data_IF_485380802068
#
_entry.id   IF_485380802068
#
_cell.length_a   1.000
_cell.length_b   1.000
_cell.length_c   1.000
_cell.angle_alpha   90.00
_cell.angle_beta   90.00
_cell.angle_gamma   90.00
#
_symmetry.space_group_name_H-M   'P 1'
#
loop_
_entity.id
_entity.type
_entity.pdbx_description
1 polymer ?
#
# COMPACT_ATOMS: atom_id res chain seq x y z
N UNK A 1 35.69 -5.28 -25.26
CA UNK A 1 34.03 -5.33 -24.87
C UNK A 1 33.54 -6.83 -24.52
N UNK A 2 32.32 -6.70 -23.84
CA UNK A 2 31.96 -7.88 -23.01
C UNK A 2 31.11 -8.65 -24.17
N UNK A 3 31.49 -10.16 -24.29
CA UNK A 3 31.59 -10.84 -25.23
C UNK A 3 30.02 -11.31 -25.36
N UNK A 4 29.45 -10.93 -24.02
CA UNK A 4 27.90 -11.45 -23.70
C UNK A 4 27.17 -10.61 -23.53
N UNK A 5 25.92 -9.93 -24.03
CA UNK A 5 24.68 -8.86 -24.04
C UNK A 5 23.92 -9.88 -22.96
N UNK A 6 23.67 -9.42 -21.99
CA UNK A 6 22.74 -9.41 -20.78
C UNK A 6 22.36 -8.19 -19.86
N UNK A 7 20.81 -8.09 -19.64
CA UNK A 7 19.61 -7.17 -19.18
C UNK A 7 21.02 -7.08 -17.76
N UNK A 8 20.53 -5.61 -17.52
CA UNK A 8 21.36 -5.16 -16.41
C UNK A 8 20.29 -5.45 -15.14
N UNK A 9 21.35 -6.24 -14.14
CA UNK A 9 20.37 -6.69 -12.42
C UNK A 9 20.03 -5.39 -11.83
N UNK A 10 18.31 -5.29 -12.14
CA UNK A 10 17.90 -4.13 -10.96
C UNK A 10 17.65 -3.33 -11.31
N UNK A 11 16.45 -2.53 -11.81
CA UNK A 11 15.88 -1.18 -12.29
C UNK A 11 17.00 0.05 -11.27
N UNK A 12 17.36 0.79 -12.35
CA UNK A 12 17.64 2.16 -11.70
C UNK A 12 16.79 3.21 -10.99
N UNK A 13 15.58 3.16 -11.85
CA UNK A 13 14.61 3.60 -11.51
C UNK A 13 14.32 3.97 -10.24
N UNK A 14 14.51 2.73 -9.00
CA UNK A 14 13.35 2.90 -7.47
C UNK A 14 15.02 2.98 -7.13
N UNK A 15 15.80 3.55 -7.29
CA UNK A 15 17.31 4.47 -6.63
C UNK A 15 16.68 5.90 -6.35
N UNK A 16 17.74 6.48 -5.08
CA UNK A 16 18.04 5.80 -4.28
C UNK A 16 17.01 4.39 -3.43
N UNK A 17 18.12 3.30 -3.11
CA UNK A 17 17.80 2.21 -2.32
C UNK A 17 17.80 2.16 -0.62
N UNK A 18 17.13 3.66 -0.16
CA UNK A 18 17.02 3.84 0.83
C UNK A 18 15.91 3.55 1.97
N UNK A 19 16.13 3.58 3.26
CA UNK A 19 14.82 3.26 4.31
C UNK A 19 14.00 4.59 3.63
N UNK A 20 12.73 4.34 3.41
CA UNK A 20 11.18 5.29 3.85
C UNK A 20 11.73 5.94 4.85
N UNK A 21 11.71 7.48 5.18
CA UNK A 21 11.50 8.60 5.81
C UNK A 21 10.16 8.25 6.60
N UNK A 22 9.07 8.04 6.50
CA UNK A 22 7.79 7.57 7.18
C UNK A 22 7.29 6.20 6.83
N UNK A 23 6.32 5.52 7.81
CA UNK A 23 6.10 4.86 7.65
C UNK A 23 4.07 4.70 7.02
N UNK A 24 4.20 5.73 6.88
CA UNK A 24 2.80 6.06 6.42
C UNK A 24 3.48 6.76 5.02
N UNK A 25 2.40 6.14 4.02
CA UNK A 25 2.92 6.18 2.66
C UNK A 25 2.40 7.33 1.83
N UNK A 26 2.97 8.33 1.01
CA UNK A 26 2.78 9.52 0.69
C UNK A 26 2.28 9.59 -1.05
N UNK A 27 1.34 10.17 -1.28
CA UNK A 27 0.84 10.23 -2.82
C UNK A 27 1.25 11.69 -3.06
N UNK A 28 2.21 11.59 -4.27
CA UNK A 28 2.91 12.75 -4.73
C UNK A 28 1.72 13.48 -5.87
N UNK A 29 0.54 12.93 -6.64
CA UNK A 29 0.16 13.50 -7.48
C UNK A 29 -1.75 12.00 -7.60
N UNK A 30 -1.96 13.12 -7.78
CA UNK A 30 -3.63 12.63 -8.11
C UNK A 30 -3.90 12.70 -9.49
N UNK A 31 -5.09 11.40 -9.47
CA UNK A 31 -5.72 11.38 -11.31
C UNK A 31 -6.78 12.33 -10.53
N UNK A 32 -7.10 13.56 -12.01
CA UNK A 32 -8.45 14.09 -11.99
C UNK A 32 -9.43 12.99 -12.48
N UNK A 33 -10.47 13.93 -11.48
CA UNK A 33 -11.70 13.01 -11.47
C UNK A 33 -12.95 13.29 -12.16
N UNK A 34 -13.71 13.15 -12.79
CA UNK A 34 -14.72 13.19 -13.16
C UNK A 34 -16.03 13.06 -12.82
N UNK A 35 -17.34 14.12 -12.47
CA UNK A 35 -18.31 13.53 -11.37
C UNK A 35 -18.17 14.63 -10.61
N UNK A 36 -19.32 14.10 -9.59
CA UNK A 36 -19.30 14.76 -7.68
C UNK A 36 -17.97 14.94 -6.92
N UNK A 37 -17.95 15.70 -6.35
CA UNK A 37 -16.69 15.82 -5.59
C UNK A 37 -16.96 14.33 -4.57
N UNK A 38 -15.40 14.01 -4.34
CA UNK A 38 -15.24 12.70 -3.62
C UNK A 38 -13.72 12.68 -2.83
N UNK A 39 -13.59 12.42 -2.03
CA UNK A 39 -12.15 12.00 -1.47
C UNK A 39 -11.67 10.56 -2.27
N UNK A 40 -10.42 11.20 -3.05
CA UNK A 40 -9.37 10.40 -3.53
C UNK A 40 -8.69 8.69 -3.08
N UNK A 41 -8.90 9.05 -1.60
CA UNK A 41 -7.86 8.17 -1.20
C UNK A 41 -8.69 7.56 0.62
N UNK A 42 -8.17 6.33 0.35
CA UNK A 42 -8.16 5.76 2.14
C UNK A 42 -7.37 5.06 2.42
N UNK A 43 -7.23 4.85 4.00
CA UNK A 43 -5.95 3.83 4.34
C UNK A 43 -6.63 2.67 5.04
N UNK A 44 -5.78 1.70 5.05
CA UNK A 44 -6.38 0.10 5.98
C UNK A 44 -4.84 -0.69 5.86
N UNK A 45 -4.92 -1.48 7.10
CA UNK A 45 -4.06 -1.91 7.88
C UNK A 45 -4.06 -3.53 7.05
N UNK A 46 -2.97 -4.59 6.29
CA UNK A 46 -2.99 -5.31 5.90
C UNK A 46 -3.00 -6.17 7.25
N UNK A 47 -4.18 -7.04 6.96
CA UNK A 47 -4.30 -7.96 7.92
C UNK A 47 -3.89 -9.77 7.31
N UNK A 48 -3.36 -9.88 5.73
CA UNK A 48 -3.36 -11.13 5.62
C UNK A 48 -3.33 -11.50 3.92
N UNK A 49 -2.88 -12.83 3.91
CA UNK A 49 -3.45 -12.90 1.98
C UNK A 49 -4.13 -14.40 2.35
N UNK A 50 -5.26 -14.32 1.58
CA UNK A 50 -5.63 -15.71 0.99
C UNK A 50 -5.96 -15.94 0.00
N UNK A 51 -6.85 -16.82 -0.92
CA UNK A 51 -7.22 -17.10 -2.74
C UNK A 51 -8.44 -16.82 -2.71
N UNK A 52 -9.12 -16.31 -3.65
CA UNK A 52 -10.61 -16.55 -4.00
C UNK A 52 -11.19 -17.27 -5.22
N UNK A 53 -11.70 -17.78 -5.47
CA UNK A 53 -12.34 -18.87 -6.68
C UNK A 53 -13.03 -17.14 -7.34
N UNK A 54 -12.80 -16.66 -8.40
CA UNK A 54 -13.34 -16.00 -9.45
C UNK A 54 -13.68 -16.36 -10.62
N UNK A 55 -14.92 -16.53 -11.04
CA UNK A 55 -15.09 -16.14 -12.69
C UNK A 55 -14.03 -15.02 -13.43
N UNK A 56 -13.29 -15.60 -14.40
CA UNK A 56 -12.20 -15.05 -15.39
C UNK A 56 -13.51 -13.69 -16.37
N UNK A 57 -13.59 -12.57 -15.93
CA UNK A 57 -14.47 -11.26 -16.81
C UNK A 57 -14.45 -10.60 -17.34
N UNK A 58 -12.53 -11.26 -17.91
CA UNK A 58 -12.07 -10.33 -18.49
C UNK A 58 -12.56 -10.75 -20.41
N UNK A 59 -13.12 -10.06 -21.10
CA UNK A 59 -13.36 -10.13 -22.46
C UNK A 59 -12.17 -10.53 -23.04
N UNK A 60 -12.56 -11.54 -24.51
CA UNK A 60 -11.02 -11.99 -24.99
C UNK A 60 -10.15 -13.31 -24.13
N UNK A 61 -10.14 -12.96 -23.22
CA UNK A 61 -9.51 -14.15 -22.62
C UNK A 61 -9.52 -15.65 -22.88
N UNK A 62 -8.99 -16.47 -22.88
CA UNK A 62 -8.78 -17.62 -23.43
C UNK A 62 -9.48 -18.99 -22.10
N UNK A 63 -9.46 -17.97 -21.06
CA UNK A 63 -10.27 -18.43 -19.84
C UNK A 63 -11.75 -17.67 -19.37
N UNK A 64 -11.83 -16.73 -20.23
CA UNK A 64 -13.13 -15.91 -19.92
C UNK A 64 -14.82 -16.91 -19.94
N UNK A 65 -15.11 -16.73 -19.00
CA UNK A 65 -16.55 -17.61 -18.19
C UNK A 65 -15.79 -18.73 -17.19
N UNK A 66 -14.55 -18.53 -17.29
CA UNK A 66 -14.13 -20.03 -16.17
C UNK A 66 -13.53 -19.92 -14.68
N UNK A 67 -14.12 -20.21 -14.32
CA UNK A 67 -13.27 -20.20 -12.57
C UNK A 67 -11.70 -20.66 -12.67
N UNK A 68 -11.23 -19.36 -11.87
CA UNK A 68 -9.48 -19.80 -11.80
C UNK A 68 -9.56 -19.10 -10.39
N UNK A 69 -8.22 -19.36 -9.47
CA UNK A 69 -8.37 -18.86 -8.03
C UNK A 69 -6.86 -17.81 -8.34
N UNK A 70 -7.18 -16.66 -7.64
CA UNK A 70 -6.84 -15.35 -7.65
C UNK A 70 -6.17 -15.13 -6.34
N UNK A 71 -4.90 -15.39 -5.38
CA UNK A 71 -4.46 -14.77 -4.22
C UNK A 71 -4.70 -13.48 -4.09
N UNK A 72 -5.50 -13.11 -3.02
CA UNK A 72 -6.26 -11.96 -2.46
C UNK A 72 -5.99 -11.02 -0.99
N UNK A 73 -5.24 -9.85 -1.02
CA UNK A 73 -4.89 -9.40 0.34
C UNK A 73 -5.84 -9.27 0.93
N UNK A 74 -6.17 -9.33 2.14
CA UNK A 74 -7.16 -8.50 3.32
C UNK A 74 -6.77 -7.40 3.64
N UNK A 75 -7.56 -6.53 3.64
CA UNK A 75 -6.87 -5.30 4.22
C UNK A 75 -8.15 -5.28 5.54
N UNK A 76 -7.84 -4.53 6.61
CA UNK A 76 -8.96 -3.96 7.25
C UNK A 76 -8.88 -2.41 7.31
N UNK A 77 -10.16 -2.59 7.15
CA UNK A 77 -10.37 -0.65 6.49
C UNK A 77 -11.22 -0.13 8.11
N UNK A 78 -10.69 0.37 9.36
CA UNK A 78 -11.01 1.25 10.06
C UNK A 78 -11.80 2.26 9.25
N UNK A 79 -13.04 3.02 10.07
CA UNK A 79 -13.55 4.33 9.31
C UNK A 79 -12.14 4.86 9.65
N UNK A 80 -11.54 5.84 9.12
CA UNK A 80 -11.17 7.84 9.02
C UNK A 80 -11.85 8.58 9.28
N UNK A 81 -11.48 9.74 9.50
CA UNK A 81 -11.78 11.21 9.60
C UNK A 81 -10.87 12.08 9.09
N UNK A 82 -11.90 12.66 8.90
CA UNK A 82 -10.92 14.10 8.48
C UNK A 82 -11.07 15.17 9.19
N UNK A 83 -10.03 15.62 9.76
CA UNK A 83 -9.90 16.71 10.69
C UNK A 83 -9.74 17.95 10.63
N UNK A 84 -9.07 18.22 9.35
CA UNK A 84 -9.02 19.94 8.59
C UNK A 84 -9.23 19.46 7.18
N UNK A 85 -9.21 20.65 6.40
CA UNK A 85 -8.91 21.42 4.72
C UNK A 85 -7.96 22.15 4.92
N UNK A 86 -7.29 21.49 3.84
CA UNK A 86 -5.92 22.24 3.52
C UNK A 86 -6.16 22.95 2.31
N UNK A 87 -6.45 24.53 2.00
CA UNK A 87 -6.97 24.91 0.37
C UNK A 87 -5.29 24.93 0.01
N UNK A 88 -4.92 25.13 -1.04
CA UNK A 88 -3.26 25.10 -1.98
C UNK A 88 -3.75 25.81 -3.20
N UNK A 89 -2.42 26.80 -3.54
CA UNK A 89 -2.28 27.63 -4.45
C UNK A 89 -0.82 27.41 -5.53
N UNK A 90 -1.30 27.44 -6.59
CA UNK A 90 -0.73 26.97 -7.81
C UNK A 90 0.24 27.94 -8.01
N UNK A 91 1.59 27.73 -7.20
CA UNK A 91 2.62 29.34 -7.55
C UNK A 91 3.12 28.85 -8.45
N UNK A 92 4.05 29.53 -9.12
CA UNK A 92 5.39 29.31 -9.70
C UNK A 92 6.75 28.25 -9.53
N UNK A 93 5.95 27.88 -8.30
CA UNK A 93 7.48 26.81 -7.61
C UNK A 93 6.53 25.64 -7.11
N UNK A 94 5.18 25.48 -7.42
CA UNK A 94 4.31 24.63 -7.26
C UNK A 94 2.96 24.86 -6.33
N UNK A 95 2.41 24.04 -5.88
CA UNK A 95 1.32 24.13 -4.84
C UNK A 95 1.79 24.33 -3.24
N UNK A 96 1.33 25.46 -2.80
CA UNK A 96 1.78 26.06 -1.18
C UNK A 96 0.28 26.26 -0.91
N UNK A 97 0.47 25.49 0.39
CA UNK A 97 -0.52 26.06 1.13
C UNK A 97 -1.04 27.37 1.51
N UNK A 98 -2.33 27.84 1.78
CA UNK A 98 -2.84 29.04 1.94
C UNK A 98 -3.32 29.13 3.13
N UNK A 99 -3.98 28.32 3.70
CA UNK A 99 -4.95 28.21 4.70
C UNK A 99 -5.28 26.97 5.03
N UNK A 100 -5.60 26.44 6.30
CA UNK A 100 -5.79 25.33 6.81
C UNK A 100 -7.08 25.63 7.88
N UNK A 101 -8.61 24.88 7.59
CA UNK A 101 -9.32 24.72 8.75
C UNK A 101 -10.07 24.05 9.19
N UNK A 102 -9.86 23.46 10.67
CA UNK A 102 -9.60 22.62 11.52
C UNK A 102 -11.11 21.98 12.17
N UNK A 103 -11.44 20.82 12.01
CA UNK A 103 -13.11 20.45 12.77
C UNK A 103 -13.04 21.53 14.36
N UNK A 104 -14.29 21.34 15.16
CA UNK A 104 -14.51 21.82 16.54
C UNK A 104 -13.45 20.73 17.05
N UNK A 105 -13.32 21.26 18.41
CA UNK A 105 -12.04 20.60 18.82
C UNK A 105 -12.83 19.27 19.66
N UNK A 106 -14.10 19.43 19.83
CA UNK A 106 -15.54 18.13 20.54
C UNK A 106 -14.95 17.02 19.61
N UNK A 107 -15.08 17.41 18.23
CA UNK A 107 -14.97 15.89 17.26
C UNK A 107 -13.66 15.87 17.17
N UNK A 108 -12.34 16.33 17.19
CA UNK A 108 -11.02 15.98 17.19
C UNK A 108 -10.90 14.92 18.46
N UNK A 109 -10.62 13.56 18.02
CA UNK A 109 -9.83 12.62 19.02
C UNK A 109 -8.42 12.75 19.62
N UNK A 110 -8.85 12.49 21.06
CA UNK A 110 -7.35 12.94 22.51
C UNK A 110 -6.30 12.56 21.71
N UNK A 111 -6.54 11.19 21.07
CA UNK A 111 -5.41 10.52 20.54
C UNK A 111 -4.36 10.75 18.91
N UNK A 112 -5.06 12.24 18.48
CA UNK A 112 -4.66 12.52 17.59
C UNK A 112 -3.15 13.41 17.97
N UNK A 113 -3.28 14.30 19.10
CA UNK A 113 -2.06 14.76 20.18
C UNK A 113 -1.30 13.89 19.91
N UNK A 114 -0.96 12.88 19.95
CA UNK A 114 0.34 11.70 19.64
C UNK A 114 0.84 12.19 18.68
N UNK A 115 0.23 12.84 17.74
CA UNK A 115 0.98 12.88 15.93
C UNK A 115 1.35 14.12 15.39
N UNK A 116 0.10 14.77 16.03
CA UNK A 116 -0.20 16.80 15.62
C UNK A 116 -0.30 17.51 16.40
N UNK A 117 0.51 18.82 16.42
CA UNK A 117 0.12 19.71 17.54
C UNK A 117 -1.00 20.40 16.79
N UNK A 118 -2.32 19.89 17.31
CA UNK A 118 -3.65 20.76 16.74
C UNK A 118 -3.62 21.79 17.18
N UNK A 119 -3.82 22.73 16.28
CA UNK A 119 -4.28 24.48 16.68
C UNK A 119 -5.54 25.10 17.28
N UNK A 120 -5.73 25.60 18.85
CA UNK A 120 -6.90 26.09 19.88
C UNK A 120 -7.31 27.01 18.69
N UNK A 121 -7.35 28.05 17.93
CA UNK A 121 -8.17 28.43 17.33
C UNK A 121 -9.00 27.85 16.12
N UNK A 122 -8.93 26.66 15.78
CA UNK A 122 -9.34 25.67 14.56
C UNK A 122 -9.09 26.17 13.10
N UNK A 123 -7.94 27.26 12.83
CA UNK A 123 -7.38 27.44 12.00
C UNK A 123 -7.60 28.87 11.64
N UNK A 124 -7.50 29.28 9.96
CA UNK A 124 -8.10 30.31 9.49
C UNK A 124 -8.72 30.28 8.31
N UNK A 125 -9.47 31.70 8.14
CA UNK A 125 -10.31 31.61 6.91
C UNK A 125 -10.05 31.15 5.60
N UNK A 126 -10.62 30.29 4.54
CA UNK A 126 -10.40 29.69 3.66
C UNK A 126 -10.57 30.94 1.74
N UNK A 127 -9.22 31.48 1.43
CA UNK A 127 -9.92 32.28 0.33
C UNK A 127 -10.94 31.56 -0.67
N UNK A 128 -11.55 32.46 -1.45
CA UNK A 128 -12.71 32.06 -2.60
C UNK A 128 -11.73 31.60 -3.30
N UNK A 129 -10.70 31.68 -4.06
CA UNK A 129 -9.53 31.66 -4.93
C UNK A 129 -8.55 30.48 -4.54
N UNK A 130 -9.31 29.49 -4.73
CA UNK A 130 -8.34 28.23 -4.69
C UNK A 130 -7.83 27.42 -5.75
N UNK A 131 -6.34 26.89 -5.49
CA UNK A 131 -6.64 25.84 -7.15
C UNK A 131 -6.67 24.31 -6.70
N UNK A 132 -6.57 24.10 -5.35
CA UNK A 132 -6.77 22.59 -5.35
C UNK A 132 -6.83 22.83 -4.03
N UNK A 133 -7.83 21.66 -2.95
CA UNK A 133 -8.21 21.48 -1.78
C UNK A 133 -7.93 19.84 -1.33
N UNK A 134 -7.13 19.63 -0.15
CA UNK A 134 -7.09 18.40 0.29
C UNK A 134 -7.39 18.18 1.82
N UNK A 135 -7.72 17.10 2.48
CA UNK A 135 -8.36 17.36 3.59
C UNK A 135 -7.21 16.47 4.22
N UNK A 136 -6.75 16.96 5.40
CA UNK A 136 -6.07 15.81 6.38
C UNK A 136 -6.60 14.79 6.92
N UNK A 137 -6.62 13.84 7.05
CA UNK A 137 -7.02 12.95 7.24
C UNK A 137 -6.73 11.98 8.21
N UNK A 138 -7.01 11.01 8.77
CA UNK A 138 -6.19 10.57 9.94
C UNK A 138 -6.85 8.41 10.09
N UNK A 139 -6.35 7.88 10.80
CA UNK A 139 -6.60 6.41 10.56
C UNK A 139 -7.20 6.25 12.29
N UNK A 140 -8.51 5.30 12.43
CA UNK A 140 -8.60 5.24 13.82
C UNK A 140 -8.32 3.78 14.36
N UNK A 141 -6.55 3.60 14.73
CA UNK A 141 -6.54 2.41 15.09
C UNK A 141 -6.92 1.53 15.67
N UNK A 142 -7.32 2.19 16.87
CA UNK A 142 -8.26 1.56 18.25
C UNK A 142 -9.29 0.99 17.70
N UNK A 143 -9.77 1.61 16.73
CA UNK A 143 -11.00 0.54 16.76
C UNK A 143 -11.05 -1.02 15.59
N UNK A 144 -9.85 -1.51 15.54
CA UNK A 144 -9.30 -2.63 15.13
C UNK A 144 -8.53 -3.36 16.05
N UNK A 145 -8.79 -4.33 16.83
CA UNK A 145 -8.54 -5.31 17.96
C UNK A 145 -6.81 -5.40 17.53
N UNK A 146 -6.75 -6.28 15.95
CA UNK A 146 -5.77 -6.90 15.25
C UNK A 146 -4.62 -6.28 14.89
N UNK A 147 -5.11 -4.49 15.76
CA UNK A 147 -3.68 -3.48 15.06
C UNK A 147 -3.09 -3.30 16.58
N UNK A 148 -1.84 -4.10 16.71
CA UNK A 148 -1.10 -2.73 17.80
C UNK A 148 -0.30 -1.72 18.14
N UNK A 149 -1.56 -0.49 17.04
CA UNK A 149 -1.12 0.04 17.20
C UNK A 149 -2.07 1.45 17.65
N UNK A 150 -1.12 2.59 18.37
CA UNK A 150 -2.32 3.14 19.23
C UNK A 150 -2.18 4.85 18.59
N UNK A 151 -0.99 5.24 18.21
CA UNK A 151 -1.16 6.35 17.23
C UNK A 151 -1.56 6.32 15.63
N UNK A 152 -2.67 7.51 15.52
CA UNK A 152 -3.19 7.60 14.62
C UNK A 152 -1.93 8.12 13.37
N UNK A 153 -2.02 7.08 11.95
CA UNK A 153 -1.47 7.61 10.46
C UNK A 153 -2.07 9.09 10.09
N UNK A 154 -1.11 9.90 10.19
CA UNK A 154 -2.15 11.34 9.29
C UNK A 154 -1.52 11.19 8.03
N UNK A 155 -2.86 11.38 6.95
CA UNK A 155 -2.40 11.74 5.55
C UNK A 155 -3.24 12.91 4.73
N UNK A 156 -2.93 13.40 3.69
CA UNK A 156 -3.81 14.65 3.19
C UNK A 156 -4.30 13.82 2.05
N UNK A 157 -5.17 13.58 2.00
CA UNK A 157 -5.96 13.24 0.96
C UNK A 157 -6.61 14.14 0.11
N UNK A 158 -6.76 14.32 -1.28
CA UNK A 158 -7.25 15.46 -2.06
C UNK A 158 -8.83 14.95 -2.29
N UNK A 159 -9.14 15.69 -2.76
CA UNK A 159 -10.79 15.75 -3.33
C UNK A 159 -10.79 16.07 -4.40
N UNK A 160 -11.24 15.04 -5.06
CA UNK A 160 -11.60 15.41 -6.70
C UNK A 160 -13.17 15.47 -7.11
N UNK A 161 -13.17 15.85 -8.10
CA UNK A 161 -15.05 15.71 -8.88
C UNK A 161 -15.16 17.33 -8.85
N UNK A 162 -15.95 16.94 -9.91
CA UNK A 162 -16.50 18.96 -9.74
C UNK A 162 -15.58 20.29 -9.88
N UNK A 163 -16.02 21.11 -9.74
CA UNK A 163 -15.65 22.61 -9.65
C UNK A 163 -14.81 22.82 -8.80
N UNK A 164 -13.99 23.77 -8.44
CA UNK A 164 -13.12 23.73 -7.14
C UNK A 164 -13.84 24.10 -5.90
N UNK A 165 -14.99 25.25 -6.41
CA UNK A 165 -16.27 25.87 -5.37
C UNK A 165 -16.93 24.85 -4.43
N UNK A 166 -17.23 23.45 -5.41
CA UNK A 166 -17.97 21.96 -4.85
C UNK A 166 -16.98 21.15 -4.14
N UNK A 167 -15.44 21.35 -4.29
CA UNK A 167 -15.31 20.39 -4.13
C UNK A 167 -14.56 21.03 -2.46
N UNK A 168 -14.81 22.54 -2.50
CA UNK A 168 -14.19 23.38 -0.99
C UNK A 168 -15.20 23.42 -0.04
N UNK A 169 -16.72 23.32 -0.49
CA UNK A 169 -18.51 22.98 -0.04
C UNK A 169 -17.85 21.42 0.90
N UNK A 170 -17.69 20.58 -0.20
CA UNK A 170 -17.53 19.67 0.15
C UNK A 170 -17.03 19.03 1.42
N UNK A 171 -15.46 19.62 1.40
CA UNK A 171 -14.46 19.59 2.25
C UNK A 171 -15.22 20.10 3.64
N UNK A 172 -15.66 21.02 3.46
CA UNK A 172 -15.87 21.82 4.32
C UNK A 172 -16.75 21.35 5.36
N UNK A 173 -17.89 20.63 4.92
CA UNK A 173 -19.18 19.67 5.16
C UNK A 173 -19.19 18.44 5.96
N UNK A 174 -18.03 17.79 4.90
CA UNK A 174 -17.61 16.48 5.58
C UNK A 174 -16.19 17.14 7.33
N UNK A 175 -15.60 17.95 7.40
CA UNK A 175 -15.18 18.21 8.56
C UNK A 175 -16.03 18.76 9.00
N UNK A 176 -16.79 19.94 9.43
CA UNK A 176 -18.32 20.00 9.65
C UNK A 176 -19.12 18.81 10.69
N UNK A 177 -19.16 17.80 9.92
CA UNK A 177 -19.81 16.46 10.38
C UNK A 177 -18.97 15.76 10.98
N UNK A 178 -17.78 16.05 11.41
CA UNK A 178 -16.93 15.36 12.12
C UNK A 178 -16.12 14.59 11.94
N UNK A 179 -16.27 13.97 10.38
CA UNK A 179 -15.14 14.07 9.34
C UNK A 179 -14.76 12.37 9.06
N UNK A 180 -16.17 12.04 10.03
CA UNK A 180 -15.98 10.46 9.24
C UNK A 180 -16.86 9.66 8.25
N UNK A 181 -15.62 8.66 7.76
CA UNK A 181 -16.05 8.17 6.20
C UNK A 181 -15.47 6.93 6.56
N UNK A 182 -16.09 5.99 5.35
CA UNK A 182 -15.84 4.19 5.50
C UNK A 182 -15.22 4.46 3.59
N UNK A 183 -14.67 2.78 4.01
CA UNK A 183 -13.93 2.82 2.95
C UNK A 183 -15.05 2.53 1.50
N UNK A 184 -16.10 2.23 1.71
CA UNK A 184 -17.78 2.06 0.75
C UNK A 184 -18.25 3.77 0.16
N UNK A 185 -17.74 4.44 0.67
CA UNK A 185 -17.95 5.92 0.80
C UNK A 185 -16.88 6.39 -0.37
N UNK A 186 -16.07 5.90 -0.50
CA UNK A 186 -14.52 6.39 -1.48
C UNK A 186 -14.66 5.54 -2.58
N UNK A 187 -14.58 4.52 -2.61
CA UNK A 187 -14.37 3.16 -3.56
C UNK A 187 -15.30 2.29 -3.32
N UNK A 188 -15.56 1.74 -4.89
CA UNK A 188 -16.66 0.92 -5.38
C UNK A 188 -15.65 -0.70 -5.57
N UNK A 189 -16.79 -2.00 -5.10
CA UNK A 189 -16.83 -3.01 -5.85
C UNK A 189 -16.01 -3.05 -7.20
N UNK A 190 -14.59 -3.86 -7.56
CA UNK A 190 -14.99 -3.99 -8.65
C UNK A 190 -13.48 -3.15 -9.35
N UNK A 191 -13.60 -1.97 -8.89
CA UNK A 191 -12.89 -0.45 -9.29
C UNK A 191 -11.40 -0.84 -9.03
N UNK A 192 -10.45 -0.63 -9.91
CA UNK A 192 -8.93 -0.57 -9.99
C UNK A 192 -8.75 0.50 -8.77
N UNK A 193 -8.08 0.12 -7.82
CA UNK A 193 -6.86 1.35 -7.48
C UNK A 193 -5.58 1.09 -7.31
N UNK A 194 -4.89 2.33 -7.20
CA UNK A 194 -3.29 2.45 -6.77
C UNK A 194 -2.86 2.48 -5.40
N UNK A 195 -2.07 1.24 -5.23
CA UNK A 195 -2.08 0.40 -3.75
C UNK A 195 -0.80 1.03 -3.04
N UNK A 196 -0.48 1.75 -2.56
CA UNK A 196 0.49 2.62 -1.97
C UNK A 196 0.85 1.88 -0.58
N UNK A 197 2.31 1.91 -0.02
CA UNK A 197 2.68 1.44 1.29
C UNK A 197 3.97 1.04 1.46
N UNK A 198 4.99 1.30 2.45
CA UNK A 198 6.02 0.88 2.53
C UNK A 198 6.68 -0.60 2.79
N UNK A 199 7.34 -1.33 2.08
CA UNK A 199 7.96 -2.64 1.86
C UNK A 199 8.43 -3.21 3.08
N UNK A 200 8.01 -4.68 3.67
CA UNK A 200 8.93 -5.41 4.55
C UNK A 200 10.47 -4.99 4.60
N UNK A 201 10.62 -4.49 5.73
CA UNK A 201 12.34 -4.16 5.91
C UNK A 201 12.96 -5.65 5.92
N UNK A 202 14.05 -5.89 5.09
CA UNK A 202 15.25 -6.73 5.15
C UNK A 202 16.18 -6.72 5.65
N UNK A 203 16.85 -5.45 6.37
CA UNK A 203 17.67 -4.64 6.48
C UNK A 203 19.13 -4.58 5.80
N UNK A 204 20.12 -4.92 6.25
CA UNK A 204 21.40 -4.77 5.06
C UNK A 204 21.29 -5.86 4.42
N UNK A 205 21.62 -5.84 3.17
CA UNK A 205 22.12 -6.92 1.93
C UNK A 205 22.95 -6.80 0.80
N UNK A 206 23.35 -8.16 0.45
CA UNK A 206 24.55 -7.82 -0.05
C UNK A 206 23.73 -8.10 -1.76
N UNK A 207 24.92 -7.38 -3.03
CA UNK A 207 24.86 -7.47 -4.25
C UNK A 207 23.08 -8.44 -4.62
N UNK A 208 23.73 -10.10 -4.21
CA UNK A 208 23.02 -10.93 -4.90
C UNK A 208 21.66 -10.76 -4.44
N UNK A 209 21.65 -10.33 -2.97
CA UNK A 209 19.86 -10.20 -2.83
C UNK A 209 18.98 -8.83 -2.80
N UNK A 210 19.89 -7.57 -2.58
CA UNK A 210 19.85 -6.56 -3.26
C UNK A 210 19.17 -6.53 -4.77
N UNK A 211 20.06 -6.90 -5.64
CA UNK A 211 20.24 -6.71 -7.03
C UNK A 211 19.74 -7.87 -7.83
N UNK A 212 19.62 -9.10 -7.58
CA UNK A 212 19.52 -10.28 -8.06
C UNK A 212 20.55 -10.46 -9.19
N UNK A 213 22.10 -9.94 -8.44
CA UNK A 213 23.21 -10.21 -9.31
C UNK A 213 23.31 -11.92 -9.13
N UNK A 214 24.03 -12.96 -10.25
CA UNK A 214 24.44 -13.65 -10.39
C UNK A 214 25.63 -14.33 -9.46
N UNK A 215 25.43 -15.34 -8.20
CA UNK A 215 26.28 -15.60 -7.38
C UNK A 215 27.76 -16.52 -8.45
N UNK A 216 28.80 -16.11 -7.98
CA UNK A 216 30.30 -16.41 -8.60
C UNK A 216 30.03 -17.93 -8.31
N UNK A 217 30.91 -18.48 -9.58
CA UNK A 217 31.59 -19.86 -9.45
C UNK A 217 32.07 -20.41 -8.20
N UNK A 218 32.03 -21.67 -8.17
CA UNK A 218 32.02 -22.40 -6.70
C UNK A 218 33.38 -22.48 -6.24
N UNK A 219 34.61 -22.37 -7.18
CA UNK A 219 36.06 -21.80 -6.87
C UNK A 219 36.41 -21.11 -6.23
N UNK A 220 35.25 -19.55 -6.30
CA UNK A 220 35.70 -18.39 -5.31
C UNK A 220 35.26 -18.42 -3.99
N UNK A 221 34.06 -19.56 -3.80
CA UNK A 221 34.04 -19.82 -2.24
C UNK A 221 35.16 -19.74 -1.52
N UNK A 222 36.45 -20.51 -1.55
CA UNK A 222 37.16 -20.31 -0.96
C UNK A 222 37.76 -19.11 -0.54
N UNK A 223 37.29 -17.99 -1.17
CA UNK A 223 37.77 -16.73 -1.40
C UNK A 223 36.71 -15.73 -0.44
N UNK A 224 35.64 -16.22 -0.14
CA UNK A 224 34.49 -15.87 0.66
C UNK A 224 33.77 -15.12 -0.40
N UNK A 225 34.00 -15.00 -1.42
CA UNK A 225 33.83 -13.75 -2.80
C UNK A 225 32.52 -14.67 -3.58
N UNK A 226 32.07 -15.42 -3.14
CA UNK A 226 30.70 -16.11 -4.25
C UNK A 226 29.13 -15.32 -3.85
N UNK A 227 29.37 -14.49 -3.41
CA UNK A 227 28.18 -13.36 -3.32
C UNK A 227 28.50 -11.90 -3.83
N UNK A 228 29.60 -12.08 -4.04
CA UNK A 228 30.07 -10.32 -4.33
C UNK A 228 29.93 -9.94 -5.83
N UNK A 229 29.96 -8.93 -6.37
CA UNK A 229 30.74 -8.57 -7.53
C UNK A 229 31.63 -8.76 -8.33
N UNK A 230 31.82 -9.09 -9.42
CA UNK A 230 33.06 -9.60 -9.91
C UNK A 230 34.20 -8.39 -10.21
N UNK A 231 33.30 -7.35 -10.95
CA UNK A 231 33.94 -6.13 -11.74
C UNK A 231 32.85 -5.05 -10.95
N UNK A 232 34.11 -4.26 -10.55
CA UNK A 232 33.07 -3.07 -10.10
C UNK A 232 33.49 -1.56 -11.42
N UNK A 233 34.00 -1.79 -12.09
CA UNK A 233 34.49 -0.80 -13.32
C UNK A 233 35.29 -0.60 -14.14
N UNK A 234 35.70 -0.64 -15.41
CA UNK A 234 36.66 0.18 -16.02
C UNK A 234 38.27 0.62 -14.54
N UNK A 235 39.38 0.94 -15.39
CA UNK A 235 40.05 2.24 -14.65
C UNK A 235 39.68 3.21 -14.84
N UNK A 236 39.30 4.05 -16.12
CA UNK A 236 39.05 5.01 -16.47
C UNK A 236 37.20 5.14 -17.01
N UNK A 237 36.32 5.68 -16.35
CA UNK A 237 36.89 6.92 -14.91
C UNK A 237 37.43 6.33 -13.88
N UNK A 238 37.89 7.14 -13.06
CA UNK A 238 38.78 5.79 -11.21
C UNK A 238 37.76 6.12 -10.37
N UNK A 239 36.67 5.99 -10.88
CA UNK A 239 35.31 5.72 -9.82
C UNK A 239 34.70 5.13 -9.83
N UNK A 240 33.67 4.57 -8.92
CA UNK A 240 32.91 3.41 -9.03
C UNK A 240 31.57 4.21 -8.87
N UNK A 241 30.34 4.02 -10.29
CA UNK A 241 29.79 4.23 -10.77
C UNK A 241 28.61 4.00 -9.93
N UNK A 242 27.51 4.97 -9.47
CA UNK A 242 26.24 4.64 -8.79
C UNK A 242 25.20 3.37 -9.45
N UNK A 243 25.36 3.02 -10.40
CA UNK A 243 24.72 2.37 -10.97
C UNK A 243 25.21 0.92 -11.27
N UNK A 244 26.72 0.58 -10.31
CA UNK A 244 27.27 -0.50 -9.90
C UNK A 244 26.41 -1.15 -8.79
N UNK A 245 25.75 -2.28 -8.66
CA UNK A 245 24.70 -2.99 -7.70
C UNK A 245 25.42 -3.00 -6.42
N UNK A 246 25.37 -2.13 -5.45
CA UNK A 246 26.38 -2.10 -4.35
C UNK A 246 25.68 -3.05 -3.32
N UNK A 247 25.93 -3.43 -2.35
CA UNK A 247 25.48 -3.72 -1.01
C UNK A 247 24.88 -2.48 -0.28
N UNK A 248 23.65 -2.85 0.54
CA UNK A 248 22.71 -1.79 1.47
C UNK A 248 21.55 -2.39 1.86
N UNK A 249 20.78 -1.04 2.25
CA UNK A 249 19.42 -1.38 2.51
C UNK A 249 18.64 -2.13 1.74
N UNK A 250 17.70 -3.03 1.60
CA UNK A 250 17.14 -3.56 1.39
C UNK A 250 15.66 -3.57 1.73
N UNK A 251 14.51 -3.38 1.41
CA UNK A 251 12.79 -2.86 2.01
C UNK A 251 12.99 -1.95 3.16
N UNK A 252 11.85 -2.13 3.41
CA UNK A 252 11.47 -0.61 3.71
C UNK A 252 11.71 0.57 3.06
N UNK A 253 10.84 0.55 1.52
CA UNK A 253 11.23 1.35 0.97
C UNK A 253 9.87 1.87 0.38
N UNK A 254 9.13 2.83 0.68
CA UNK A 254 7.58 3.38 -0.19
C UNK A 254 7.08 2.61 -1.70
N UNK A 255 6.31 1.82 -1.76
CA UNK A 255 6.05 1.38 -3.47
C UNK A 255 4.98 1.85 -3.45
N UNK A 256 4.38 1.96 -4.67
CA UNK A 256 3.00 2.51 -5.49
C UNK A 256 3.23 0.98 -6.00
N UNK A 257 2.32 0.40 -5.99
CA UNK A 257 1.71 -1.07 -6.72
C UNK A 257 -0.02 -0.69 -7.69
N UNK A 258 0.59 -0.55 -8.91
CA UNK A 258 -0.74 0.10 -9.45
C UNK A 258 -1.38 -1.13 -9.84
N UNK A 259 -2.86 -0.57 -10.54
CA UNK A 259 -3.88 -1.37 -11.31
C UNK A 259 -4.95 -2.87 -10.17
N UNK A 260 -4.29 -2.74 -8.83
CA UNK A 260 -5.27 -3.59 -7.60
C UNK A 260 -6.76 -3.48 -7.95
N UNK A 261 -7.31 -4.67 -8.40
CA UNK A 261 -8.26 -4.73 -8.52
C UNK A 261 -9.69 -4.94 -7.30
N UNK A 262 -10.64 -4.33 -6.77
CA UNK A 262 -10.90 -4.33 -5.39
C UNK A 262 -12.16 -5.39 -5.51
N UNK A 263 -12.08 -6.89 -5.10
CA UNK A 263 -12.46 -7.57 -5.43
C UNK A 263 -14.15 -7.42 -4.93
N UNK A 264 -14.26 -6.92 -3.49
CA UNK A 264 -15.15 -7.08 -2.67
C UNK A 264 -14.70 -5.63 -1.46
N UNK A 265 -15.79 -5.31 -1.58
CA UNK A 265 -15.68 -4.44 -0.12
C UNK A 265 -17.16 -4.61 0.43
N UNK A 266 -17.17 -4.71 2.16
CA UNK A 266 -17.98 -4.84 3.19
C UNK A 266 -17.87 -5.87 4.19
N UNK A 267 -18.67 -6.08 5.46
CA UNK A 267 -18.67 -6.58 6.67
C UNK A 267 -17.93 -7.84 6.49
N UNK A 268 -17.50 -7.84 7.88
CA UNK A 268 -16.45 -9.35 8.17
C UNK A 268 -17.20 -10.66 7.70
N UNK A 269 -18.57 -10.37 8.32
CA UNK A 269 -19.44 -11.50 8.38
C UNK A 269 -19.77 -11.90 6.83
N UNK A 270 -19.51 -11.08 5.83
CA UNK A 270 -19.89 -11.97 4.24
C UNK A 270 -18.31 -12.50 3.66
N UNK A 271 -17.23 -12.32 4.21
CA UNK A 271 -16.17 -12.89 4.06
C UNK A 271 -15.87 -14.33 4.39
N UNK A 272 -16.34 -14.12 5.99
CA UNK A 272 -16.70 -15.43 6.36
C UNK A 272 -17.84 -16.49 6.68
N UNK A 273 -18.94 -16.01 5.35
CA UNK A 273 -19.93 -16.11 4.95
C UNK A 273 -19.01 -16.60 3.44
N UNK A 274 -19.45 -17.94 3.44
CA UNK A 274 -19.12 -19.05 2.19
C UNK A 274 -20.46 -19.21 1.57
N UNK A 275 -21.24 -18.14 1.71
CA UNK A 275 -23.08 -18.51 1.30
C UNK A 275 -23.18 -17.37 0.34
N UNK A 276 -22.60 -16.31 -0.29
CA UNK A 276 -22.52 -15.34 -1.41
C UNK A 276 -21.70 -14.98 -2.20
N UNK A 277 -21.06 -15.81 -2.72
CA UNK A 277 -20.01 -16.21 -4.29
C UNK A 277 -20.25 -17.45 -4.60
N UNK A 278 -21.12 -18.65 -4.29
CA UNK A 278 -21.83 -19.69 -4.40
C UNK A 278 -22.98 -18.78 -6.20
N UNK A 279 -22.73 -18.40 -7.01
CA UNK A 279 -23.44 -18.33 -7.85
C UNK A 279 -24.21 -19.90 -8.57
N UNK A 280 -23.87 -20.28 -8.16
CA UNK A 280 -24.50 -22.36 -8.22
C UNK A 280 -25.30 -22.61 -6.98
N UNK A 281 -26.69 -23.21 -7.00
CA UNK A 281 -27.69 -23.68 -6.20
C UNK A 281 -26.76 -25.27 -6.00
N UNK A 282 -26.58 -25.40 -4.47
CA UNK A 282 -26.71 -26.99 -4.42
C UNK A 282 -25.39 -27.38 -3.30
N UNK A 283 -24.86 -26.23 -2.97
CA UNK A 283 -23.46 -27.28 -2.06
C UNK A 283 -23.47 -26.18 -0.71
N UNK A 284 -23.82 -27.38 0.33
CA UNK A 284 -23.86 -26.46 1.74
C UNK A 284 -22.13 -26.49 1.95
N UNK A 285 -21.76 -25.68 2.42
CA UNK A 285 -20.32 -24.85 2.70
C UNK A 285 -20.00 -25.91 4.01
N UNK A 286 -18.84 -26.02 4.20
CA UNK A 286 -18.07 -26.70 5.37
C UNK A 286 -17.59 -25.54 6.34
N UNK A 287 -18.34 -25.48 7.56
CA UNK A 287 -17.92 -24.06 8.64
C UNK A 287 -16.77 -25.03 8.92
N UNK A 288 -15.42 -24.62 8.59
CA UNK A 288 -13.80 -24.53 9.38
C UNK A 288 -13.41 -23.46 9.04
N UNK A 289 -12.89 -22.97 9.72
CA UNK A 289 -12.17 -21.71 9.73
C UNK A 289 -10.58 -22.73 9.53
N UNK A 290 -9.57 -21.65 8.60
CA UNK A 290 -8.07 -21.84 9.11
C UNK A 290 -8.16 -22.71 10.58
N UNK A 291 -7.95 -23.64 10.92
CA UNK A 291 -7.54 -23.98 12.16
C UNK A 291 -6.34 -23.42 12.68
N UNK A 292 -6.66 -22.15 13.54
CA UNK A 292 -5.65 -21.04 14.47
C UNK A 292 -5.57 -20.03 13.32
N UNK A 293 -5.85 -19.03 13.98
CA UNK A 293 -6.18 -18.04 13.12
C UNK A 293 -4.87 -17.34 12.41
N UNK A 294 -5.19 -16.26 11.82
CA UNK A 294 -4.28 -15.82 10.62
C UNK A 294 -2.85 -15.90 11.33
N UNK A 295 -1.94 -16.31 10.96
CA UNK A 295 -0.25 -16.11 11.43
C UNK A 295 0.32 -14.93 11.40
N UNK A 296 -0.30 -13.85 12.87
CA UNK A 296 0.83 -12.55 13.34
C UNK A 296 -0.25 -12.09 14.35
N UNK A 297 -1.84 -12.37 14.08
CA UNK A 297 -2.81 -11.48 14.78
C UNK A 297 -3.53 -12.32 16.16
N UNK A 298 -2.85 -12.11 17.16
CA UNK A 298 -3.96 -13.02 18.06
C UNK A 298 -3.43 -12.58 19.93
N UNK A 299 -3.80 -12.45 20.70
CA UNK A 299 -2.96 -12.62 21.70
C UNK A 299 -2.24 -13.41 22.18
N UNK A 300 -1.37 -13.31 22.27
CA UNK A 300 -0.41 -14.45 23.11
C UNK A 300 -1.23 -15.12 24.62
N UNK A 301 -1.86 -16.04 24.60
CA UNK A 301 -2.15 -16.71 25.61
C UNK A 301 -0.77 -17.15 25.93
N UNK A 302 -0.90 -17.82 27.56
CA UNK A 302 0.38 -18.72 28.33
C UNK A 302 0.83 -19.94 27.74
N UNK A 303 1.79 -19.75 27.46
CA UNK A 303 2.41 -20.77 27.17
C UNK A 303 2.57 -22.36 28.16
N UNK A 304 2.01 -23.37 27.65
CA UNK A 304 2.12 -24.26 28.50
C UNK A 304 3.94 -24.93 28.15
N UNK A 305 4.23 -24.88 29.61
CA UNK A 305 5.42 -25.51 29.53
C UNK A 305 6.63 -26.91 28.83
N UNK A 306 7.02 -27.04 28.16
CA UNK A 306 7.61 -27.84 27.12
C UNK A 306 7.87 -29.62 27.82
N UNK A 307 7.88 -30.60 26.67
CA UNK A 307 8.05 -31.84 26.59
C UNK A 307 9.39 -31.74 26.01
N UNK A 308 10.49 -32.15 26.20
CA UNK A 308 11.55 -32.42 24.82
C UNK A 308 10.88 -33.39 23.74
N UNK A 309 11.22 -33.55 22.69
CA UNK A 309 11.72 -34.23 21.47
C UNK A 309 12.87 -33.80 20.67
N UNK A 310 13.34 -35.00 20.25
CA UNK A 310 15.05 -35.07 19.38
C UNK A 310 14.74 -34.27 18.05
N UNK A 311 15.89 -33.57 17.59
CA UNK A 311 16.18 -33.04 16.20
C UNK A 311 16.52 -34.33 15.27
N UNK A 312 15.36 -33.86 14.12
CA UNK A 312 15.50 -34.37 13.24
C UNK A 312 15.37 -33.77 12.22
N UNK A 313 16.36 -33.12 11.22
CA UNK A 313 16.20 -32.19 10.12
C UNK A 313 15.41 -32.76 8.81
N UNK A 314 14.52 -31.50 8.30
CA UNK A 314 13.97 -32.39 7.23
C UNK A 314 14.96 -31.01 5.90
N UNK A 315 14.81 -32.07 4.97
CA UNK A 315 14.97 -31.34 3.56
C UNK A 315 14.33 -30.09 3.11
N UNK A 316 15.22 -29.50 2.65
CA UNK A 316 14.95 -28.08 2.31
C UNK A 316 14.09 -28.32 0.90
N UNK A 317 12.64 -28.84 0.69
CA UNK A 317 12.15 -28.19 -0.72
C UNK A 317 12.10 -26.77 -1.42
N UNK A 318 12.09 -26.89 -2.55
CA UNK A 318 11.87 -25.69 -3.26
C UNK A 318 10.96 -25.17 -3.28
N UNK A 319 10.71 -24.20 -2.25
CA UNK A 319 9.43 -22.98 -1.94
C UNK A 319 9.41 -22.15 -3.45
N UNK A 320 8.72 -22.30 -4.05
CA UNK A 320 8.23 -21.03 -4.90
C UNK A 320 7.49 -20.25 -4.04
N UNK A 321 8.34 -19.06 -4.18
CA UNK A 321 8.10 -17.57 -3.86
C UNK A 321 6.95 -16.41 -4.10
N UNK A 322 6.16 -16.26 -3.68
CA UNK A 322 4.65 -15.33 -3.62
C UNK A 322 5.23 -13.74 -4.15
N UNK A 323 4.86 -13.41 -5.79
CA UNK A 323 5.17 -12.15 -6.00
C UNK A 323 4.35 -11.33 -6.08
N UNK A 324 4.66 -10.53 -4.57
CA UNK A 324 3.80 -9.11 -4.21
C UNK A 324 4.54 -8.81 -3.37
N UNK A 325 4.84 -7.20 -3.31
CA UNK A 325 5.50 -6.32 -2.57
C UNK A 325 4.96 -5.48 -1.49
N UNK A 326 3.73 -6.09 -1.33
CA UNK A 326 3.24 -5.69 -0.05
C UNK A 326 3.78 -5.22 1.60
N UNK A 327 3.46 -4.58 2.37
CA UNK A 327 3.96 -4.51 3.67
C UNK A 327 3.91 -5.55 4.56
N UNK A 328 4.56 -5.75 5.24
CA UNK A 328 4.54 -6.59 6.68
C UNK A 328 2.79 -6.41 6.85
N UNK A 329 2.14 -7.44 7.84
CA UNK A 329 0.57 -7.37 8.69
C UNK A 329 1.16 -6.69 9.84
N UNK A 330 0.03 -5.39 9.65
CA UNK A 330 -0.40 -4.35 10.38
C UNK A 330 0.49 -3.43 9.49
N UNK A 331 1.35 -3.35 8.77
CA UNK A 331 1.32 -2.22 7.92
C UNK A 331 0.32 -0.83 7.64
N UNK A 332 0.38 -0.04 7.18
CA UNK A 332 -0.63 1.27 6.81
C UNK A 332 -0.57 0.96 5.06
N UNK A 333 -1.48 0.60 4.18
CA UNK A 333 -1.71 0.90 2.81
C UNK A 333 -2.44 1.47 2.59
N UNK A 334 -1.95 2.81 1.81
CA UNK A 334 -2.98 4.01 1.68
C UNK A 334 -3.14 3.31 -0.14
N UNK A 335 -4.77 3.03 -0.27
CA UNK A 335 -5.74 3.46 -1.53
C UNK A 335 -5.82 4.92 -2.17
N UNK A 336 -5.21 5.02 -3.21
CA UNK A 336 -5.61 6.26 -3.71
C UNK A 336 -6.03 5.43 -5.03
N UNK A 337 -7.05 6.55 -5.51
CA UNK A 337 -8.05 6.76 -7.17
C UNK A 337 -7.05 6.09 -8.41
N UNK A 338 -7.57 5.48 -9.36
CA UNK A 338 -6.87 4.84 -10.07
C UNK A 338 -6.93 5.73 -11.56
N UNK A 339 -5.88 6.25 -12.44
CA UNK A 339 -6.47 6.87 -13.36
C UNK A 339 -6.24 5.97 -14.50
N UNK A 340 -7.35 5.69 -15.13
CA UNK A 340 -7.79 4.93 -16.23
C UNK A 340 -7.90 5.87 -17.76
N UNK A 341 -6.92 6.84 -18.08
CA UNK A 341 -6.39 7.17 -19.23
C UNK A 341 -5.83 6.76 -20.42
N UNK A 342 -5.76 5.43 -20.81
CA UNK A 342 -4.79 5.00 -22.15
C UNK A 342 -5.84 4.50 -23.04
N UNK A 343 -7.02 5.29 -23.57
CA UNK A 343 -7.03 4.99 -24.66
C UNK A 343 -6.09 4.20 -25.40
N UNK A 344 -6.56 2.96 -25.79
CA UNK A 344 -5.72 2.39 -27.11
C UNK A 344 -6.11 2.60 -28.21
N UNK A 345 -5.49 3.77 -28.99
CA UNK A 345 -5.56 4.12 -29.92
C UNK A 345 -4.84 2.67 -31.14
N UNK A 346 -5.69 2.41 -31.77
CA UNK A 346 -4.82 1.69 -31.88
C UNK A 346 -4.59 1.64 -34.28
N UNK A 347 -3.46 2.66 -33.47
CA UNK A 347 -3.26 3.68 -35.10
C UNK A 347 -2.08 4.99 -34.72
N UNK A 348 -0.95 4.53 -34.19
CA UNK A 348 0.60 5.34 -34.74
C UNK A 348 1.24 4.72 -35.08
N UNK A 349 2.13 4.97 -36.36
CA UNK A 349 2.62 4.07 -37.13
C UNK A 349 4.43 3.76 -36.34
#
# INVERSE_FOLDING_TARGET
>A
MPQSNRPRKGSLAFGPRSRAADETPRFNTWPDADGQPTLQGFAGYKAGMSHVVMIDDRADSPREGMEHTVPVTIVETPPMRAVALRAYENTSYGLTPVSEVWADAEDIRDELDRTLDVPENGGGAVPDDVDEVRVITHTVPDAVDAVPKTTPDVMETRVGGGSVDERLEFARELVAEGGEHTMTDVFRDGEYADVAGVTKGKGLQGPVKRWGVQKRKGKHYRQGWRRRIGNLGPWNPSRVRSTVPQQGQTGYHQRTELNKRIVATGNPSRVHDNERYSTRPGRRARRRPPDGGLRGDGPTGPHPQGGARRSGQPKAGLRRRPACGLPDDGGVLWLGAWHGSRATDPGAR
#
